data_IF_023889785803
#
_entry.id   IF_023889785803
#
_cell.length_a   1.000
_cell.length_b   1.000
_cell.length_c   1.000
_cell.angle_alpha   90.00
_cell.angle_beta   90.00
_cell.angle_gamma   90.00
#
_symmetry.space_group_name_H-M   'P 1'
#
loop_
_entity.id
_entity.type
_entity.pdbx_description
1 polymer ?
#
# COMPACT_ATOMS: atom_id res chain seq x y z
N UNK A 1 -17.50 -8.35 2.55
CA UNK A 1 -15.82 -8.69 1.83
C UNK A 1 -15.00 -8.87 2.81
N UNK A 2 -14.03 -8.94 3.05
CA UNK A 2 -12.63 -8.96 3.88
C UNK A 2 -12.15 -8.26 2.97
N UNK A 3 -11.19 -7.62 3.42
CA UNK A 3 -10.20 -6.60 3.31
C UNK A 3 -8.94 -6.49 4.23
N UNK A 4 -7.86 -6.03 3.53
CA UNK A 4 -6.33 -5.90 4.17
C UNK A 4 -5.89 -4.85 3.50
N UNK A 5 -4.81 -3.62 4.31
CA UNK A 5 -4.14 -2.69 3.80
C UNK A 5 -2.89 -3.44 3.68
N UNK A 6 -2.44 -2.78 2.36
CA UNK A 6 -1.40 -2.80 1.98
C UNK A 6 -0.38 -1.57 2.06
N UNK A 7 0.17 -1.01 2.75
CA UNK A 7 1.55 0.29 3.71
C UNK A 7 2.68 -0.24 2.18
N UNK A 8 2.81 0.48 1.22
CA UNK A 8 4.37 0.73 0.36
C UNK A 8 5.15 1.82 0.37
N UNK A 9 6.12 0.75 0.92
CA UNK A 9 7.61 1.97 1.23
C UNK A 9 7.27 2.98 1.90
N UNK A 10 6.98 3.09 2.88
CA UNK A 10 6.50 4.47 4.05
C UNK A 10 7.80 4.33 5.03
N UNK A 11 8.74 4.72 4.06
CA UNK A 11 10.51 4.54 4.81
C UNK A 11 11.26 5.85 4.68
N UNK A 12 12.04 5.91 5.69
CA UNK A 12 12.90 7.69 5.92
C UNK A 12 13.39 8.05 4.31
N UNK A 13 13.76 7.02 3.17
CA UNK A 13 15.02 7.31 2.23
C UNK A 13 13.73 7.91 1.00
N UNK A 14 12.35 7.68 1.58
CA UNK A 14 11.41 8.45 0.48
C UNK A 14 10.90 9.76 1.07
N UNK A 15 11.25 10.26 2.29
CA UNK A 15 10.58 11.27 2.91
C UNK A 15 9.46 11.73 2.84
N UNK A 16 8.53 10.36 3.11
CA UNK A 16 7.19 10.85 3.72
C UNK A 16 6.84 11.81 4.59
N UNK A 17 5.42 12.79 3.93
CA UNK A 17 5.47 13.69 5.00
C UNK A 17 4.61 13.06 6.10
N UNK A 18 5.10 13.54 7.45
CA UNK A 18 4.10 13.50 9.15
C UNK A 18 2.90 13.03 8.89
N UNK A 19 2.06 14.33 8.13
CA UNK A 19 0.66 14.00 7.46
C UNK A 19 0.15 12.85 7.29
N UNK A 20 0.67 11.96 6.01
CA UNK A 20 0.72 10.79 5.52
C UNK A 20 0.85 9.70 6.53
N UNK A 21 2.03 9.48 7.30
CA UNK A 21 2.53 9.03 7.86
C UNK A 21 1.15 8.12 9.19
N UNK A 22 0.95 9.74 9.61
CA UNK A 22 0.15 9.95 10.84
C UNK A 22 -1.57 9.06 10.57
N UNK A 23 -1.76 9.30 9.18
CA UNK A 23 -3.29 9.04 8.24
C UNK A 23 -3.27 7.46 8.35
N UNK A 24 -1.77 6.46 7.70
CA UNK A 24 -1.52 5.88 7.26
C UNK A 24 -1.90 4.93 8.86
N UNK A 25 -1.04 5.23 9.81
CA UNK A 25 -0.93 4.80 11.20
C UNK A 25 -2.33 5.15 11.87
N UNK A 26 -3.36 5.85 11.75
CA UNK A 26 -4.73 5.91 12.05
C UNK A 26 -5.99 4.65 11.25
N UNK A 27 -5.27 4.62 10.13
CA UNK A 27 -5.63 3.70 9.32
C UNK A 27 -5.53 2.57 9.65
N UNK A 28 -4.24 2.22 10.05
CA UNK A 28 -3.62 0.57 9.87
C UNK A 28 -4.13 0.25 11.31
N UNK A 29 -4.21 0.82 12.38
CA UNK A 29 -4.78 0.78 13.56
C UNK A 29 -6.10 -0.14 13.78
N UNK A 30 -7.24 0.08 12.42
CA UNK A 30 -8.27 0.10 12.21
C UNK A 30 -8.40 -1.51 11.16
N UNK A 31 -7.53 -2.32 10.64
CA UNK A 31 -7.66 -2.86 9.51
C UNK A 31 -6.43 -4.15 9.53
N UNK A 32 -6.59 -5.34 9.51
CA UNK A 32 -5.32 -5.82 9.15
C UNK A 32 -4.56 -5.05 8.40
N UNK A 33 -3.32 -5.08 8.51
CA UNK A 33 -2.34 -4.17 7.57
C UNK A 33 -0.72 -4.87 7.45
N UNK A 34 -0.57 -5.21 6.50
CA UNK A 34 1.27 -5.13 6.28
C UNK A 34 2.13 -4.24 5.68
N UNK A 35 3.23 -4.39 5.38
CA UNK A 35 3.87 -2.86 5.02
C UNK A 35 5.03 -4.12 3.81
N UNK A 36 5.17 -3.26 2.86
CA UNK A 36 6.67 -3.51 2.15
C UNK A 36 7.59 -2.50 2.27
N UNK A 37 8.96 -2.95 2.59
CA UNK A 37 9.90 -1.89 2.50
C UNK A 37 11.02 -2.15 1.37
N UNK A 38 11.42 -1.45 0.71
CA UNK A 38 12.52 -1.54 -0.60
C UNK A 38 13.60 -1.02 -0.01
N UNK A 39 14.43 -2.17 0.06
CA UNK A 39 15.86 -2.49 0.29
C UNK A 39 16.96 -2.27 -0.88
N UNK A 40 17.82 -1.24 -1.28
CA UNK A 40 18.90 -1.57 -2.13
C UNK A 40 19.74 -2.72 -2.18
N UNK A 41 19.58 -3.65 -3.22
CA UNK A 41 20.45 -3.96 -3.66
C UNK A 41 20.41 -4.22 -5.18
N UNK A 42 22.12 -4.06 -5.31
CA UNK A 42 22.41 -3.74 -7.19
C UNK A 42 22.90 -4.87 -7.62
N UNK A 43 22.89 -5.95 -7.00
CA UNK A 43 22.98 -7.26 -7.82
C UNK A 43 21.45 -8.17 -8.21
N UNK A 44 20.50 -7.41 -7.43
CA UNK A 44 18.84 -7.99 -7.60
C UNK A 44 18.23 -6.75 -8.92
N UNK A 45 18.31 -5.38 -8.26
CA UNK A 45 17.89 -4.47 -9.04
C UNK A 45 18.87 -3.42 -9.26
N UNK A 46 19.36 -2.80 -10.96
CA UNK A 46 20.59 -1.99 -11.08
C UNK A 46 20.24 -0.97 -10.82
N UNK A 47 19.18 -0.01 -9.72
CA UNK A 47 19.12 0.90 -9.55
C UNK A 47 20.52 1.90 -9.93
N UNK A 48 21.11 2.19 -9.25
CA UNK A 48 22.41 2.81 -9.09
C UNK A 48 23.18 2.81 -10.72
N UNK A 49 23.75 1.69 -11.10
CA UNK A 49 23.95 1.50 -12.70
C UNK A 49 23.05 1.80 -13.81
N UNK A 50 21.72 1.54 -13.87
CA UNK A 50 21.20 2.40 -14.87
C UNK A 50 20.29 3.85 -14.31
N UNK A 51 20.25 4.22 -13.17
CA UNK A 51 19.51 5.23 -12.62
C UNK A 51 20.52 6.26 -11.85
N UNK A 52 21.65 5.85 -11.48
CA UNK A 52 22.13 7.14 -10.74
C UNK A 52 21.96 7.57 -9.28
N UNK A 53 20.66 6.66 -8.98
CA UNK A 53 20.15 6.59 -7.77
C UNK A 53 20.05 5.35 -6.90
N UNK A 54 19.66 4.96 -5.90
CA UNK A 54 19.29 4.22 -5.69
C UNK A 54 18.55 4.47 -3.69
N UNK A 55 17.57 3.60 -3.52
CA UNK A 55 16.87 3.78 -1.66
C UNK A 55 17.89 3.38 -1.46
N UNK A 56 18.01 3.59 0.28
CA UNK A 56 18.83 3.07 1.80
C UNK A 56 18.82 1.36 1.03
N UNK A 57 20.00 0.81 1.75
CA UNK A 57 20.07 -0.58 2.01
C UNK A 57 19.50 -1.08 3.29
N UNK A 58 19.45 -0.28 4.37
CA UNK A 58 18.79 -0.62 5.32
C UNK A 58 18.08 0.30 6.20
N UNK A 59 17.08 0.90 5.44
CA UNK A 59 15.88 1.31 5.95
C UNK A 59 14.93 0.54 6.68
N UNK A 60 13.86 1.01 7.69
CA UNK A 60 12.66 0.55 7.98
C UNK A 60 11.16 1.20 7.84
N UNK A 61 10.29 0.19 7.86
CA UNK A 61 9.19 0.87 7.87
C UNK A 61 9.16 2.18 8.83
N UNK A 62 8.05 2.97 8.80
CA UNK A 62 7.75 4.04 10.28
C UNK A 62 6.69 3.74 10.50
N UNK A 63 5.48 2.58 9.39
CA UNK A 63 3.91 2.33 10.34
C UNK A 63 4.71 0.99 10.71
N UNK A 64 4.08 0.22 11.86
CA UNK A 64 3.68 -0.72 12.19
C UNK A 64 2.56 -1.65 11.02
N UNK A 65 2.76 -2.37 11.24
CA UNK A 65 1.82 -3.64 10.48
C UNK A 65 2.09 -5.07 10.87
N UNK A 66 1.53 -6.10 11.43
CA UNK A 66 1.63 -7.57 11.35
C UNK A 66 2.70 -8.09 10.75
N UNK A 67 2.85 -7.82 9.81
CA UNK A 67 3.97 -8.56 8.70
C UNK A 67 4.84 -7.57 7.85
N UNK A 68 5.92 -7.19 7.40
CA UNK A 68 6.92 -6.79 7.14
C UNK A 68 7.54 -6.99 5.58
N UNK A 69 7.68 -6.77 4.39
CA UNK A 69 8.18 -7.98 3.44
C UNK A 69 9.56 -6.88 3.09
N UNK A 70 10.50 -7.34 2.81
CA UNK A 70 11.08 -7.13 2.03
C UNK A 70 11.24 -7.11 0.79
N UNK A 71 11.42 -5.85 -0.14
CA UNK A 71 11.81 -5.86 -1.88
C UNK A 71 12.64 -5.02 -2.19
N UNK A 72 13.31 -5.37 -3.51
CA UNK A 72 14.82 -4.61 -3.94
C UNK A 72 14.32 -4.20 -5.01
N UNK A 73 13.26 -3.67 -4.98
CA UNK A 73 12.40 -3.50 -6.74
C UNK A 73 10.95 -2.86 -6.65
N UNK A 74 10.63 -2.63 -7.41
CA UNK A 74 9.14 -1.55 -8.14
C UNK A 74 8.51 -2.33 -7.40
N UNK A 75 8.47 -3.78 -7.84
CA UNK A 75 7.28 -5.16 -7.89
C UNK A 75 6.94 -5.25 -5.91
N UNK A 76 6.05 -5.69 -5.96
CA UNK A 76 5.65 -6.83 -4.71
C UNK A 76 6.41 -7.89 -4.65
N UNK A 77 7.21 -8.37 -3.47
CA UNK A 77 7.65 -9.70 -3.30
C UNK A 77 6.31 -10.72 -3.36
N UNK A 78 6.79 -11.75 -4.03
CA UNK A 78 5.76 -13.14 -4.00
C UNK A 78 5.22 -13.31 -2.73
N UNK A 79 6.61 -13.15 -1.49
CA UNK A 79 5.33 -13.61 -0.39
C UNK A 79 4.71 -12.55 0.19
N UNK A 80 4.71 -11.21 -0.03
CA UNK A 80 4.02 -10.32 0.06
C UNK A 80 2.44 -10.69 0.14
N UNK A 81 2.24 -11.01 -1.98
CA UNK A 81 0.96 -11.44 -2.54
C UNK A 81 0.71 -12.44 -1.91
N UNK A 82 1.68 -13.59 -1.55
CA UNK A 82 0.88 -15.34 -1.29
C UNK A 82 0.60 -14.77 0.09
N UNK A 83 0.88 -14.06 0.96
CA UNK A 83 0.24 -13.99 2.75
C UNK A 83 -1.23 -13.14 2.20
N UNK A 84 -1.17 -12.09 1.68
CA UNK A 84 -2.54 -11.52 1.22
C UNK A 84 -3.74 -12.30 0.69
N UNK A 85 -2.88 -13.11 -0.03
CA UNK A 85 -3.99 -14.49 -0.86
C UNK A 85 -4.37 -15.51 0.46
N UNK A 86 -3.77 -16.08 1.12
CA UNK A 86 -3.69 -16.88 2.39
C UNK A 86 -4.34 -15.96 3.22
N UNK A 87 -4.71 -15.11 3.29
CA UNK A 87 -5.76 -14.27 4.22
C UNK A 87 -7.03 -14.53 3.88
N UNK A 88 -7.20 -14.51 2.62
CA UNK A 88 -8.55 -15.05 2.04
C UNK A 88 -9.18 -13.72 1.94
N UNK A 89 -8.60 -12.44 2.00
CA UNK A 89 -9.53 -11.09 1.52
C UNK A 89 -9.51 -11.19 -0.15
N UNK A 90 -10.69 -10.24 -0.39
CA UNK A 90 -11.25 -9.94 -1.60
C UNK A 90 -10.38 -8.60 -2.17
N UNK A 91 -10.44 -7.93 -1.34
CA UNK A 91 -9.90 -6.44 -1.35
C UNK A 91 -8.65 -5.68 -0.51
N UNK A 92 -7.60 -5.38 -1.45
CA UNK A 92 -6.55 -4.85 -0.29
C UNK A 92 -6.56 -3.54 -1.03
N UNK A 93 -6.84 -2.88 0.36
CA UNK A 93 -6.84 -1.37 0.24
C UNK A 93 -4.80 -1.09 -0.11
N UNK A 94 -4.44 -0.66 -1.06
CA UNK A 94 -3.22 0.59 -1.01
C UNK A 94 -3.37 1.71 -0.82
N UNK A 95 -2.02 2.25 0.29
CA UNK A 95 -1.35 3.39 0.22
C UNK A 95 -0.04 3.30 0.35
N UNK A 96 0.80 4.36 0.64
CA UNK A 96 2.12 5.04 0.59
C UNK A 96 2.82 5.36 0.04
N UNK A 97 4.24 5.18 -0.55
CA UNK A 97 5.07 5.45 -1.87
C UNK A 97 5.28 4.87 -3.07
N UNK A 98 6.11 5.29 -3.72
CA UNK A 98 5.30 6.26 -4.61
C UNK A 98 4.21 5.93 -5.55
N UNK A 99 3.46 6.92 -5.80
CA UNK A 99 2.18 6.73 -6.24
C UNK A 99 1.81 6.14 -7.57
N UNK A 100 2.85 6.71 -8.69
CA UNK A 100 3.22 6.61 -9.69
C UNK A 100 4.09 5.24 -10.03
N UNK A 101 4.96 4.55 -9.24
CA UNK A 101 5.66 3.72 -9.51
C UNK A 101 5.28 2.91 -7.95
N UNK A 102 6.06 2.08 -6.92
CA UNK A 102 5.79 0.94 -6.24
C UNK A 102 3.90 0.76 -5.87
N UNK A 103 3.81 2.04 -5.79
CA UNK A 103 2.11 1.84 -5.29
C UNK A 103 1.97 1.51 -6.69
N UNK A 104 1.43 1.72 -7.55
CA UNK A 104 0.92 1.12 -8.97
C UNK A 104 1.71 -0.14 -9.71
N UNK A 105 2.72 -0.40 -9.43
CA UNK A 105 3.36 -1.75 -9.32
C UNK A 105 2.83 -2.81 -8.47
N UNK A 106 2.31 -2.40 -7.09
CA UNK A 106 1.69 -3.16 -6.23
C UNK A 106 -0.30 -3.28 -6.88
N UNK A 107 -0.49 -2.34 -7.50
CA UNK A 107 -1.58 -2.49 -7.53
C UNK A 107 -1.72 -3.50 -9.00
N UNK A 108 -0.99 -3.73 -9.75
CA UNK A 108 -0.28 -4.67 -11.25
C UNK A 108 -0.61 -6.06 -10.59
N UNK A 109 0.26 -6.05 -9.38
CA UNK A 109 0.77 -7.24 -8.44
C UNK A 109 -0.40 -7.92 -7.98
N UNK A 110 -1.31 -7.34 -7.63
CA UNK A 110 -2.83 -7.82 -6.56
C UNK A 110 -3.70 -7.64 -7.48
N UNK A 111 -3.61 -7.42 -8.59
CA UNK A 111 -4.81 -7.56 -9.71
C UNK A 111 -4.19 -8.73 -10.20
N UNK A 112 -2.93 -8.86 -10.82
CA UNK A 112 -2.97 -10.34 -11.45
C UNK A 112 -2.76 -11.39 -10.17
N UNK A 113 -2.88 -11.55 -9.19
CA UNK A 113 -3.18 -12.43 -8.33
C UNK A 113 -4.54 -13.04 -8.28
N UNK A 114 -5.45 -11.77 -8.46
CA UNK A 114 -7.01 -12.08 -8.42
C UNK A 114 -7.53 -11.25 -7.52
N UNK A 115 -7.01 -10.47 -6.54
CA UNK A 115 -7.26 -9.66 -5.83
C UNK A 115 -7.75 -8.21 -6.75
N UNK A 116 -8.78 -7.36 -5.20
CA UNK A 116 -9.24 -6.42 -5.91
C UNK A 116 -8.63 -5.34 -5.31
N UNK A 117 -7.44 -4.71 -6.01
CA UNK A 117 -6.58 -3.17 -5.65
C UNK A 117 -7.61 -2.47 -5.27
N UNK A 118 -7.62 -1.46 -4.39
CA UNK A 118 -8.02 -0.11 -4.08
C UNK A 118 -7.50 1.19 -3.61
N UNK A 119 -7.02 1.82 -4.34
CA UNK A 119 -6.20 2.80 -3.77
C UNK A 119 -6.99 3.45 -2.73
N UNK A 120 -6.32 4.08 -1.62
CA UNK A 120 -6.40 5.19 -0.76
C UNK A 120 -5.87 6.09 -1.01
N UNK A 121 -6.66 7.36 -1.45
CA UNK A 121 -6.38 8.26 -2.55
C UNK A 121 -5.49 9.68 -1.58
N UNK A 122 -5.99 9.65 -0.55
CA UNK A 122 -5.23 10.61 0.39
C UNK A 122 -4.40 10.27 1.60
N UNK A 123 -4.12 8.90 1.73
CA UNK A 123 -3.29 8.38 1.69
C UNK A 123 -1.60 7.70 1.01
N UNK A 124 -1.31 8.44 -0.36
CA UNK A 124 -0.53 8.13 -1.21
C UNK A 124 0.31 9.50 -1.46
N UNK A 125 1.44 9.23 -1.91
CA UNK A 125 2.79 10.52 -2.45
C UNK A 125 3.08 10.01 -3.44
N UNK A 126 3.31 11.15 -4.42
CA UNK A 126 4.13 10.81 -5.60
C UNK A 126 5.63 11.07 -5.23
N UNK A 127 6.51 10.68 -6.20
CA UNK A 127 7.81 10.81 -6.48
C UNK A 127 8.02 12.49 -7.07
N UNK A 128 9.49 12.78 -6.95
CA UNK A 128 9.97 14.02 -7.24
C UNK A 128 9.22 14.72 -9.11
N UNK A 129 8.85 13.73 -9.37
CA UNK A 129 7.98 14.08 -10.79
C UNK A 129 6.76 14.48 -10.49
N UNK A 130 6.22 14.38 -9.55
CA UNK A 130 4.36 14.44 -9.22
C UNK A 130 4.40 14.50 -7.50
N UNK A 131 4.78 14.93 -6.55
CA UNK A 131 4.41 15.30 -5.33
C UNK A 131 3.45 14.95 -5.19
N UNK A 132 2.20 15.74 -5.50
CA UNK A 132 0.50 15.10 -5.21
C UNK A 132 0.49 13.63 -5.45
N UNK A 133 0.76 12.92 -6.21
CA UNK A 133 0.80 12.07 -6.42
C UNK A 133 -0.48 11.57 -7.67
N UNK A 134 -1.02 12.94 -8.31
CA UNK A 134 -2.16 12.78 -8.84
C UNK A 134 -2.03 12.49 -10.48
N UNK A 135 -0.79 12.15 -11.41
CA UNK A 135 -0.49 11.66 -11.95
C UNK A 135 -0.59 9.83 -11.84
N UNK A 136 -0.28 9.74 -10.48
CA UNK A 136 -0.29 8.11 -10.12
C UNK A 136 -1.61 7.25 -10.09
N UNK A 137 -2.68 8.13 -9.58
CA UNK A 137 -4.13 8.15 -8.90
C UNK A 137 -4.88 8.03 -9.98
N UNK A 138 -4.20 9.16 -11.52
CA UNK A 138 -4.87 8.71 -12.76
C UNK A 138 -4.72 7.75 -13.60
N UNK A 139 -3.32 6.92 -13.52
CA UNK A 139 -3.03 5.87 -14.10
C UNK A 139 -3.78 4.46 -12.77
N UNK A 140 -3.87 4.84 -11.79
CA UNK A 140 -4.13 4.14 -10.95
C UNK A 140 -5.99 3.48 -11.44
N UNK A 141 -6.88 4.71 -11.75
CA UNK A 141 -8.21 5.30 -12.23
C UNK A 141 -8.42 4.47 -13.31
N UNK A 142 -6.95 4.60 -14.31
CA UNK A 142 -7.51 4.02 -15.69
C UNK A 142 -7.22 2.59 -15.64
N UNK A 143 -6.77 1.79 -14.84
CA UNK A 143 -6.02 0.69 -14.91
C UNK A 143 -6.98 -0.47 -14.45
N UNK A 144 -7.47 0.04 -12.79
CA UNK A 144 -7.87 -0.59 -11.93
C UNK A 144 -9.28 -0.38 -11.64
N UNK A 145 -9.60 0.73 -11.88
CA UNK A 145 -10.81 2.06 -11.23
C UNK A 145 -11.53 1.68 -10.03
N UNK A 146 -10.82 1.27 -9.23
CA UNK A 146 -11.02 1.33 -7.58
C UNK A 146 -10.11 1.99 -7.21
N UNK A 147 -10.98 3.30 -6.41
CA UNK A 147 -10.30 4.20 -5.36
C UNK A 147 -11.48 4.60 -4.26
N UNK A 148 -10.33 5.13 -3.20
CA UNK A 148 -11.55 5.48 -1.94
C UNK A 148 -10.48 6.49 -1.08
N UNK A 149 -10.79 6.80 0.24
CA UNK A 149 -10.41 7.75 1.18
C UNK A 149 -10.53 7.45 2.11
N UNK A 150 -9.31 7.16 2.98
CA UNK A 150 -9.41 6.99 4.56
C UNK A 150 -10.58 7.18 5.30
N UNK A 151 -10.98 8.39 4.97
CA UNK A 151 -12.86 8.22 5.96
C UNK A 151 -13.96 7.21 5.36
N UNK A 152 -13.83 7.07 4.05
CA UNK A 152 -14.73 6.35 3.51
C UNK A 152 -14.72 4.79 4.49
N UNK A 153 -13.64 4.29 3.97
CA UNK A 153 -12.86 3.30 4.44
C UNK A 153 -12.96 3.20 5.67
N UNK A 154 -13.09 3.94 6.85
CA UNK A 154 -13.57 3.97 8.54
C UNK A 154 -15.09 3.62 8.52
N UNK A 155 -15.68 4.69 7.92
CA UNK A 155 -17.12 4.64 8.05
C UNK A 155 -17.58 3.29 7.05
N UNK A 156 -17.47 2.79 6.29
CA UNK A 156 -17.75 1.64 5.84
C UNK A 156 -17.25 0.09 6.73
N UNK A 157 -16.35 0.39 7.76
CA UNK A 157 -15.69 -0.65 8.73
C UNK A 157 -16.60 -0.14 10.12
N UNK A 158 -17.01 0.51 10.11
CA UNK A 158 -17.74 1.02 10.87
C UNK A 158 -19.22 0.74 10.78
N UNK A 159 -20.06 0.53 9.80
CA UNK A 159 -21.22 0.18 9.24
C UNK A 159 -21.36 -1.68 9.32
N UNK A 160 -20.04 -1.99 8.98
CA UNK A 160 -19.93 -3.47 9.23
C UNK A 160 -20.11 -3.54 10.79
N UNK A 161 -19.40 -3.49 11.39
CA UNK A 161 -19.59 -3.81 13.08
C UNK A 161 -21.02 -3.38 13.65
N UNK A 162 -21.62 -2.70 13.16
CA UNK A 162 -22.83 -2.33 13.67
C UNK A 162 -24.38 -3.41 13.26
N UNK A 163 -24.14 -3.40 12.02
CA UNK A 163 -24.88 -5.04 11.41
C UNK A 163 -24.67 -6.21 11.71
N UNK A 164 -23.41 -6.38 12.31
CA UNK A 164 -23.06 -7.53 12.65
C UNK A 164 -23.50 -7.73 14.09
N UNK A 165 -23.54 -6.79 15.26
CA UNK A 165 -24.31 -6.76 16.31
C UNK A 165 -25.84 -7.27 16.10
N UNK A 166 -26.43 -6.44 15.47
CA UNK A 166 -27.71 -6.51 14.96
C UNK A 166 -28.31 -7.75 14.82
N UNK A 167 -27.33 -8.91 14.22
CA UNK A 167 -27.90 -9.97 13.54
C UNK A 167 -27.10 -11.16 14.39
N UNK A 168 -26.46 -10.38 15.87
CA UNK A 168 -26.32 -11.65 16.67
C UNK A 168 -27.67 -11.43 17.93
N UNK A 169 -28.67 -10.38 18.07
CA UNK A 169 -29.45 -10.46 18.59
C UNK A 169 -30.83 -10.90 18.03
N UNK A 170 -30.84 -11.19 16.91
CA UNK A 170 -32.17 -11.91 16.88
C UNK A 170 -31.85 -13.46 16.38
#
# INVERSE_FOLDING_TARGET
>A
MRQALLIVDVQSTFSPSEKLVDGIRALSANIPAIASIELHDEQVTPFQRQLGWHPASDDIALVEADQVFVKHGYGQSPEAIAYLTGLGVERVLVCGLQTETCVLAAGFALFDAGLCPTLVTDLTMGSSLDRSGQIGIDLWKHHFGQVTTAAEVVAGLQANKSSSIESRQA
#
